data_IF_128059339384
#
_entry.id   IF_128059339384
#
_cell.length_a   1.000
_cell.length_b   1.000
_cell.length_c   1.000
_cell.angle_alpha   90.00
_cell.angle_beta   90.00
_cell.angle_gamma   90.00
#
_symmetry.space_group_name_H-M   'P 1'
#
loop_
_entity.id
_entity.type
_entity.pdbx_description
1 polymer ?
#
# COMPACT_ATOMS: atom_id res chain seq x y z
N UNK A 1 -9.80 -9.79 -6.58
CA UNK A 1 -10.30 -8.51 -5.17
C UNK A 1 -9.57 -9.22 -4.07
N UNK A 2 -8.65 -8.20 -3.55
CA UNK A 2 -7.46 -8.52 -2.27
C UNK A 2 -8.43 -7.47 -1.02
N UNK A 3 -8.58 -7.71 -0.01
CA UNK A 3 -8.77 -7.41 1.23
C UNK A 3 -7.62 -7.46 2.14
N UNK A 4 -6.93 -6.64 2.73
CA UNK A 4 -5.76 -6.63 3.63
C UNK A 4 -6.25 -5.76 5.20
N UNK A 5 -6.15 -6.27 6.45
CA UNK A 5 -6.54 -5.43 7.24
C UNK A 5 -4.77 -4.66 8.32
N UNK A 6 -4.75 -3.68 7.56
CA UNK A 6 -3.67 -3.01 7.85
C UNK A 6 -3.62 -1.65 9.02
N UNK A 7 -2.45 -1.19 9.50
CA UNK A 7 -2.77 -0.05 10.22
C UNK A 7 -1.82 0.92 9.91
N UNK A 8 -2.48 1.74 10.15
CA UNK A 8 -2.07 3.64 9.89
C UNK A 8 -0.59 3.35 10.30
N UNK A 9 0.34 3.95 9.68
CA UNK A 9 1.79 4.40 9.89
C UNK A 9 2.60 3.56 9.51
N UNK A 10 2.28 2.49 8.81
CA UNK A 10 3.16 1.34 8.38
C UNK A 10 3.22 1.60 6.74
N UNK A 11 4.60 1.49 6.61
CA UNK A 11 5.15 1.71 5.40
C UNK A 11 4.69 0.55 4.28
N UNK A 12 3.75 0.86 2.81
CA UNK A 12 3.60 -0.32 2.61
C UNK A 12 4.42 -0.53 1.12
N UNK A 13 4.44 -1.12 0.16
CA UNK A 13 4.96 -1.26 -1.35
C UNK A 13 3.61 -2.01 -1.75
N UNK A 14 3.44 -1.78 -2.67
CA UNK A 14 2.70 -2.86 -3.63
C UNK A 14 3.31 -2.40 -5.23
N UNK A 15 3.43 -4.00 -5.96
CA UNK A 15 3.92 -3.78 -7.40
C UNK A 15 3.04 -5.03 -7.86
N UNK A 16 2.47 -4.69 -8.99
CA UNK A 16 1.54 -5.35 -10.08
C UNK A 16 2.55 -5.92 -10.92
N UNK A 17 3.05 -6.99 -11.46
CA UNK A 17 3.94 -7.09 -12.83
C UNK A 17 2.79 -8.02 -13.46
N UNK A 18 2.22 -7.37 -14.94
CA UNK A 18 1.53 -8.22 -16.05
C UNK A 18 2.05 -7.31 -17.21
N UNK A 19 1.48 -7.79 -18.40
CA UNK A 19 1.82 -6.46 -19.53
C UNK A 19 1.72 -5.20 -19.55
N UNK A 20 2.30 -4.78 -20.56
CA UNK A 20 1.90 -3.44 -20.48
C UNK A 20 0.95 -2.64 -20.74
N UNK A 21 -0.26 -1.90 -19.85
CA UNK A 21 -1.44 -1.32 -20.34
C UNK A 21 -2.80 -2.85 -20.41
N UNK A 22 -2.38 -3.70 -19.96
CA UNK A 22 -3.30 -4.85 -19.86
C UNK A 22 -3.76 -5.25 -18.49
N UNK A 23 -3.60 -3.88 -17.73
CA UNK A 23 -4.35 -3.70 -16.31
C UNK A 23 -4.62 -2.40 -15.74
N UNK A 24 -5.44 -2.40 -14.78
CA UNK A 24 -5.81 -0.96 -14.02
C UNK A 24 -5.92 -1.49 -12.76
N UNK A 25 -5.29 -0.64 -11.80
CA UNK A 25 -5.40 -0.85 -10.42
C UNK A 25 -5.78 0.11 -9.50
N UNK A 26 -6.69 -0.63 -8.77
CA UNK A 26 -7.54 0.31 -7.79
C UNK A 26 -6.90 0.19 -6.00
N UNK A 27 -6.72 0.90 -5.53
CA UNK A 27 -6.16 0.55 -3.96
C UNK A 27 -7.08 1.67 -3.12
N UNK A 28 -8.02 1.13 -2.35
CA UNK A 28 -9.16 2.01 -1.51
C UNK A 28 -8.65 1.72 0.40
N UNK A 29 -9.23 3.13 0.32
CA UNK A 29 -8.47 3.40 2.08
C UNK A 29 -10.16 2.69 2.79
N UNK A 30 -10.01 2.18 3.97
CA UNK A 30 -10.40 1.94 4.87
C UNK A 30 -12.50 2.61 5.37
N UNK A 31 -11.56 4.18 5.52
CA UNK A 31 -12.84 5.00 5.23
C UNK A 31 -12.28 6.53 4.39
N UNK A 32 -13.24 6.01 3.43
CA UNK A 32 -13.02 7.33 2.27
C UNK A 32 -13.40 8.63 2.83
N UNK A 33 -12.48 9.71 3.05
CA UNK A 33 -13.06 11.18 3.02
C UNK A 33 -13.06 12.18 2.06
N UNK A 34 -14.17 13.04 1.55
CA UNK A 34 -13.23 14.42 0.39
C UNK A 34 -11.60 14.31 0.15
N UNK A 35 -11.14 14.67 1.10
CA UNK A 35 -9.61 14.78 1.00
C UNK A 35 -9.16 13.49 0.58
N UNK A 36 -9.05 12.47 1.17
CA UNK A 36 -8.80 10.87 1.01
C UNK A 36 -9.81 9.55 0.57
N UNK A 37 -10.36 10.30 -0.44
CA UNK A 37 -11.26 9.37 -1.15
C UNK A 37 -10.34 7.62 -1.60
N UNK A 38 -8.99 7.79 -2.27
CA UNK A 38 -8.69 6.30 -2.09
C UNK A 38 -7.17 6.90 -2.49
N UNK A 39 -6.30 5.53 -2.58
CA UNK A 39 -5.03 5.73 -2.63
C UNK A 39 -4.52 5.54 -3.95
N UNK A 40 -4.76 4.91 -4.89
CA UNK A 40 -5.36 4.82 -6.21
C UNK A 40 -6.47 4.39 -6.57
N UNK A 41 -6.58 4.74 -8.05
CA UNK A 41 -8.25 4.71 -8.42
C UNK A 41 -8.16 4.32 -10.40
N UNK A 42 -8.40 3.39 -10.72
CA UNK A 42 -8.03 2.85 -12.13
C UNK A 42 -6.71 3.35 -12.86
N UNK A 43 -5.99 3.27 -12.12
CA UNK A 43 -4.41 3.77 -12.32
C UNK A 43 -3.80 2.45 -13.53
N UNK A 44 -2.67 3.36 -14.66
CA UNK A 44 -2.30 2.49 -15.06
C UNK A 44 -1.01 1.74 -14.72
N UNK A 45 -0.70 2.78 -13.42
CA UNK A 45 0.39 2.54 -12.61
C UNK A 45 0.60 1.73 -11.89
N UNK A 46 1.51 0.48 -11.88
CA UNK A 46 1.47 -0.68 -11.34
C UNK A 46 2.50 -1.42 -10.04
N UNK A 47 2.82 0.41 -9.46
CA UNK A 47 3.40 0.30 -8.61
C UNK A 47 2.85 1.56 -7.60
N UNK A 48 2.64 1.32 -6.14
CA UNK A 48 2.34 2.13 -4.95
C UNK A 48 3.28 1.65 -3.82
N UNK A 49 3.81 2.89 -3.27
CA UNK A 49 4.77 3.01 -2.31
C UNK A 49 4.33 3.73 -1.05
N UNK A 50 4.38 3.78 0.21
CA UNK A 50 3.71 5.19 0.98
C UNK A 50 3.65 4.71 2.34
N UNK A 51 3.00 5.68 3.41
CA UNK A 51 2.92 5.19 4.39
C UNK A 51 1.28 5.79 4.36
N UNK A 52 0.83 4.52 5.44
CA UNK A 52 -0.70 4.01 5.34
C UNK A 52 -1.47 5.20 6.62
N UNK A 53 -2.77 6.04 5.81
CA UNK A 53 -2.77 6.98 6.95
C UNK A 53 -4.00 6.27 7.27
N UNK A 54 -4.64 5.21 7.50
CA UNK A 54 -5.80 5.02 8.00
C UNK A 54 -5.64 3.32 8.89
N UNK A 55 -6.37 2.86 9.57
CA UNK A 55 -5.88 1.59 9.54
C UNK A 55 -7.58 0.99 9.67
N UNK A 56 -7.41 -0.32 9.25
CA UNK A 56 -8.63 -1.57 9.10
C UNK A 56 -8.55 -1.71 7.73
N UNK A 57 -10.04 -2.18 7.33
CA UNK A 57 -9.72 -3.06 5.96
C UNK A 57 -9.40 -2.28 4.39
N UNK A 58 -8.22 -2.56 3.68
CA UNK A 58 -8.10 -1.66 2.63
C UNK A 58 -8.39 -3.26 1.34
N UNK A 59 -9.02 -2.51 0.19
CA UNK A 59 -8.89 -3.32 -0.73
C UNK A 59 -7.84 -3.08 -2.02
N UNK A 60 -7.80 -3.71 -2.56
CA UNK A 60 -7.30 -3.71 -3.79
C UNK A 60 -7.78 -4.80 -4.77
N UNK A 61 -7.82 -3.64 -6.32
CA UNK A 61 -8.81 -3.86 -7.13
C UNK A 61 -7.80 -4.17 -8.37
N UNK A 62 -7.46 -5.56 -9.25
CA UNK A 62 -6.99 -5.86 -10.71
C UNK A 62 -7.74 -5.68 -11.36
N UNK A 63 -8.18 -5.10 -12.46
CA UNK A 63 -8.75 -5.17 -13.32
C UNK A 63 -8.28 -5.80 -15.03
N UNK A 64 -8.17 -6.58 -15.45
CA UNK A 64 -8.01 -7.04 -16.76
C UNK A 64 -8.20 -6.05 -17.89
N UNK A 65 -7.44 -5.43 -18.80
CA UNK A 65 -8.31 -4.76 -20.15
C UNK A 65 -7.85 -5.26 -21.07
N UNK A 66 -7.08 -6.65 -21.44
CA UNK A 66 -6.86 -7.20 -21.72
C UNK A 66 -8.36 -8.35 -22.39
N UNK A 67 -8.10 -8.22 -23.97
CA UNK A 67 -9.37 -9.68 -24.29
C UNK A 67 -9.51 -10.89 -23.95
N UNK A 68 -7.70 -11.34 -23.47
CA UNK A 68 -7.56 -12.70 -23.29
C UNK A 68 -6.80 -13.03 -22.16
N UNK A 69 -7.02 -14.08 -21.44
CA UNK A 69 -6.77 -14.40 -20.20
C UNK A 69 -5.03 -14.05 -20.23
N UNK A 70 -4.28 -12.97 -18.95
CA UNK A 70 -3.10 -13.14 -18.79
C UNK A 70 -2.23 -13.23 -17.43
N UNK A 71 -1.47 -13.45 -17.94
CA UNK A 71 -0.85 -13.64 -16.15
C UNK A 71 0.11 -12.78 -15.32
N UNK A 72 -0.77 -12.52 -14.17
CA UNK A 72 -0.02 -11.46 -13.28
C UNK A 72 0.42 -11.99 -12.48
N UNK A 73 1.39 -11.08 -11.25
CA UNK A 73 1.93 -10.77 -10.22
C UNK A 73 1.44 -10.24 -9.65
N UNK A 74 0.72 -9.79 -8.51
CA UNK A 74 0.69 -9.05 -7.40
C UNK A 74 1.56 -9.52 -5.98
N UNK A 75 2.55 -8.27 -5.83
CA UNK A 75 3.42 -8.39 -4.67
C UNK A 75 3.20 -7.52 -3.70
N UNK A 76 3.23 -7.99 -2.25
CA UNK A 76 3.17 -6.87 -1.13
C UNK A 76 4.07 -6.69 -0.27
N UNK A 77 4.66 -5.54 -0.05
CA UNK A 77 5.60 -5.13 1.26
C UNK A 77 4.62 -4.59 2.20
N UNK A 78 4.93 -5.34 3.91
CA UNK A 78 4.39 -3.87 4.88
C UNK A 78 6.07 -4.21 5.81
N UNK A 79 6.12 -2.99 6.03
CA UNK A 79 6.95 -2.95 7.02
C UNK A 79 6.90 -2.57 8.37
N UNK A 80 6.48 -3.11 9.32
CA UNK A 80 6.11 -3.43 10.58
C UNK A 80 7.24 -2.15 11.22
N UNK A 81 7.27 -0.56 11.34
CA UNK A 81 8.25 -0.03 12.59
C UNK A 81 7.37 -0.27 13.69
N UNK A 82 7.85 -1.25 14.53
CA UNK A 82 7.59 -1.16 15.87
C UNK A 82 8.48 -0.42 16.51
N UNK A 83 8.30 0.91 16.69
CA UNK A 83 8.68 1.47 17.65
C UNK A 83 9.18 0.99 19.12
N UNK A 84 10.74 0.40 19.33
CA UNK A 84 11.01 -0.76 19.84
C UNK A 84 11.42 0.44 20.69
N UNK A 85 10.74 1.44 21.71
CA UNK A 85 10.81 2.35 22.46
C UNK A 85 11.65 1.66 23.32
N UNK A 86 12.05 0.18 23.87
CA UNK A 86 12.96 0.40 24.77
C UNK A 86 14.30 -0.38 24.15
N UNK A 87 14.59 -0.31 23.11
CA UNK A 87 16.11 -0.28 22.58
C UNK A 87 16.20 1.15 21.71
N UNK A 88 15.70 2.02 21.79
CA UNK A 88 16.22 3.25 21.54
C UNK A 88 17.39 3.79 22.04
N UNK A 89 18.91 3.66 21.45
CA UNK A 89 19.73 4.51 22.39
C UNK A 89 19.59 4.99 22.92
N UNK A 90 19.74 5.82 24.27
CA UNK A 90 19.63 7.06 24.91
C UNK A 90 20.14 8.25 24.33
N UNK A 91 19.43 9.24 24.45
CA UNK A 91 20.20 10.76 23.30
C UNK A 91 21.68 10.55 24.37
N UNK A 92 22.65 11.19 23.60
CA UNK A 92 23.79 11.79 24.56
C UNK A 92 23.79 12.74 25.32
N UNK A 93 24.25 12.60 26.58
CA UNK A 93 24.11 13.37 27.62
C UNK A 93 24.57 14.90 26.95
N UNK A 94 24.10 15.82 27.05
CA UNK A 94 24.51 17.41 26.99
C UNK A 94 25.81 17.58 27.98
N UNK A 95 26.57 17.35 27.85
CA UNK A 95 28.04 17.83 28.60
C UNK A 95 27.71 19.78 28.79
N UNK A 96 27.33 20.05 29.51
CA UNK A 96 27.10 21.93 29.99
C UNK A 96 28.70 22.47 30.52
#
# INVERSE_FOLDING_TARGET
>A
MYILNLSAGQLMRLNLQAPPGSTRLSFYVPVPTPELPHLLTNAEQNTWAGELPQSGYYEIVVVSQAQEPIPYRLTLGVDNVFEDILNRPAPPAKTN
#
